data_IF_955441898922
#
_entry.id   IF_955441898922
#
_cell.length_a   1.000
_cell.length_b   1.000
_cell.length_c   1.000
_cell.angle_alpha   90.00
_cell.angle_beta   90.00
_cell.angle_gamma   90.00
#
_symmetry.space_group_name_H-M   'P 1'
#
loop_
_entity.id
_entity.type
_entity.pdbx_description
1 polymer ?
#
# COMPACT_ATOMS: atom_id res chain seq x y z
N UNK A 1 7.74 -5.01 -23.35
CA UNK A 1 7.35 -5.68 -22.40
C UNK A 1 6.86 -7.35 -22.05
N UNK A 2 7.24 -8.55 -22.44
CA UNK A 2 6.33 -9.74 -22.67
C UNK A 2 5.84 -10.44 -21.60
N UNK A 3 4.13 -9.84 -21.53
CA UNK A 3 3.34 -10.53 -20.61
C UNK A 3 3.84 -11.52 -20.42
N UNK A 4 4.30 -12.05 -19.15
CA UNK A 4 4.23 -13.28 -18.92
C UNK A 4 2.83 -14.29 -18.62
N UNK A 5 2.84 -15.24 -19.50
CA UNK A 5 1.27 -16.36 -19.32
C UNK A 5 1.47 -16.21 -17.74
N UNK A 6 0.54 -16.15 -16.88
CA UNK A 6 -0.06 -15.92 -15.57
C UNK A 6 -0.54 -17.91 -15.53
N UNK A 7 0.10 -18.32 -14.38
CA UNK A 7 -0.12 -19.98 -14.13
C UNK A 7 -1.79 -19.85 -13.96
N UNK A 8 -2.44 -21.63 -13.77
CA UNK A 8 -3.78 -21.17 -13.96
C UNK A 8 -3.98 -21.42 -12.35
N UNK A 9 -5.34 -20.86 -11.53
CA UNK A 9 -5.79 -20.90 -9.89
C UNK A 9 -5.56 -22.37 -9.41
N UNK A 10 -6.14 -23.21 -10.31
CA UNK A 10 -5.68 -24.99 -9.67
C UNK A 10 -4.34 -24.80 -9.36
N UNK A 11 -2.96 -24.85 -10.43
CA UNK A 11 -1.94 -24.86 -9.86
C UNK A 11 -0.96 -24.30 -8.90
N UNK A 12 -1.23 -22.79 -8.81
CA UNK A 12 -1.46 -21.92 -7.87
C UNK A 12 -1.63 -22.76 -6.26
N UNK A 13 -3.05 -22.83 -6.26
CA UNK A 13 -3.50 -23.60 -5.79
C UNK A 13 -2.36 -24.84 -5.03
N UNK A 14 -2.40 -25.67 -5.78
CA UNK A 14 -1.05 -27.09 -5.25
C UNK A 14 0.08 -26.17 -5.04
N UNK A 15 0.80 -25.37 -5.68
CA UNK A 15 1.61 -24.79 -5.13
C UNK A 15 1.73 -24.17 -3.65
N UNK A 16 0.87 -23.76 -3.08
CA UNK A 16 0.73 -23.14 -2.06
C UNK A 16 0.48 -24.16 -0.94
N UNK A 17 -0.30 -25.06 -1.12
CA UNK A 17 -0.71 -26.31 -0.39
C UNK A 17 0.34 -26.98 0.04
N UNK A 18 1.45 -27.27 -1.43
CA UNK A 18 2.69 -28.30 -0.82
C UNK A 18 3.72 -27.20 -0.28
N UNK A 19 3.82 -26.46 -0.73
CA UNK A 19 5.00 -25.15 0.26
C UNK A 19 4.80 -25.07 1.58
N UNK A 20 2.65 -25.33 2.18
CA UNK A 20 2.79 -24.80 3.52
C UNK A 20 3.03 -26.76 3.85
N UNK A 21 3.25 -27.47 3.63
CA UNK A 21 4.00 -29.01 3.87
C UNK A 21 4.91 -29.05 3.99
N UNK A 22 5.86 -28.15 3.97
CA UNK A 22 7.07 -28.20 4.00
C UNK A 22 7.81 -28.71 2.77
N UNK A 23 7.36 -28.91 1.93
CA UNK A 23 7.88 -29.65 0.27
C UNK A 23 9.11 -28.72 -0.31
N UNK A 24 10.15 -29.32 -0.50
CA UNK A 24 10.96 -28.01 -1.12
C UNK A 24 10.74 -27.96 -2.63
N UNK A 25 11.29 -26.65 -3.43
CA UNK A 25 10.69 -25.89 -4.45
C UNK A 25 10.84 -26.91 -5.44
N UNK A 26 12.36 -27.44 -5.63
CA UNK A 26 12.27 -28.72 -6.32
C UNK A 26 11.67 -29.94 -6.74
N UNK A 27 10.99 -30.62 -5.51
CA UNK A 27 9.94 -31.35 -5.12
C UNK A 27 8.71 -30.63 -6.00
N UNK A 28 8.22 -29.50 -5.60
CA UNK A 28 6.81 -29.07 -6.00
C UNK A 28 6.78 -29.57 -7.93
N UNK A 29 8.28 -28.53 -8.04
CA UNK A 29 8.14 -28.10 -9.83
C UNK A 29 8.36 -29.53 -10.44
N UNK A 30 8.74 -30.67 -9.62
CA UNK A 30 8.88 -32.05 -10.29
C UNK A 30 7.69 -32.94 -10.38
N UNK A 31 6.85 -32.74 -9.48
CA UNK A 31 5.37 -33.06 -8.88
C UNK A 31 4.44 -32.20 -9.90
N UNK A 32 4.50 -30.35 -10.03
CA UNK A 32 3.25 -30.23 -10.57
C UNK A 32 3.87 -30.30 -12.36
N UNK A 33 5.04 -30.55 -12.80
CA UNK A 33 5.67 -30.66 -14.27
C UNK A 33 5.86 -29.01 -14.81
N UNK A 34 6.23 -28.33 -13.92
CA UNK A 34 6.19 -26.75 -14.16
C UNK A 34 8.29 -26.58 -13.80
N UNK A 35 7.94 -25.42 -14.73
CA UNK A 35 9.86 -24.43 -14.02
C UNK A 35 9.70 -24.41 -12.31
N UNK A 36 10.96 -25.05 -12.05
CA UNK A 36 11.58 -24.07 -10.56
C UNK A 36 11.12 -22.41 -10.25
N UNK A 37 11.62 -22.00 -11.44
CA UNK A 37 11.61 -20.53 -11.55
C UNK A 37 9.85 -20.00 -11.30
N UNK A 38 8.88 -20.51 -12.33
CA UNK A 38 7.81 -20.26 -11.55
C UNK A 38 6.99 -20.67 -10.58
N UNK A 39 7.83 -21.91 -10.00
CA UNK A 39 6.87 -21.95 -8.58
C UNK A 39 7.56 -20.97 -7.45
N UNK A 40 8.92 -20.72 -7.42
CA UNK A 40 9.63 -19.52 -7.15
C UNK A 40 8.53 -18.12 -7.00
N UNK A 41 8.45 -17.58 -8.46
CA UNK A 41 7.71 -16.41 -8.25
C UNK A 41 6.21 -16.28 -7.87
N UNK A 42 6.04 -17.34 -7.91
CA UNK A 42 4.43 -17.38 -7.18
C UNK A 42 4.25 -18.07 -6.17
N UNK A 43 5.25 -18.61 -5.60
CA UNK A 43 5.29 -18.69 -3.55
C UNK A 43 5.72 -17.75 -3.28
N UNK A 44 6.77 -16.84 -3.47
CA UNK A 44 7.27 -16.14 -3.02
C UNK A 44 7.35 -14.27 -2.96
N UNK A 45 6.64 -14.41 -4.22
CA UNK A 45 6.53 -12.97 -4.64
C UNK A 45 4.92 -12.47 -4.71
N UNK A 46 4.15 -13.82 -5.41
CA UNK A 46 2.62 -13.52 -5.05
C UNK A 46 2.06 -13.83 -4.21
N UNK A 47 2.15 -14.96 -3.52
CA UNK A 47 1.31 -15.15 -2.34
C UNK A 47 2.54 -14.71 -0.98
N UNK A 48 3.36 -14.13 -0.85
CA UNK A 48 3.91 -13.37 -0.03
C UNK A 48 3.16 -12.62 1.05
N UNK A 49 2.23 -12.89 1.86
CA UNK A 49 1.07 -11.99 2.55
C UNK A 49 2.11 -10.63 3.30
N UNK A 50 3.59 -10.61 3.02
CA UNK A 50 3.96 -9.28 3.85
C UNK A 50 3.83 -8.59 2.98
N UNK A 51 4.05 -8.34 1.59
CA UNK A 51 4.48 -7.43 1.11
C UNK A 51 3.23 -6.83 -0.19
N UNK A 52 2.30 -7.73 0.22
CA UNK A 52 0.39 -7.46 -0.50
C UNK A 52 -0.17 -6.82 -0.08
N UNK A 53 -0.87 -5.97 -0.50
CA UNK A 53 -1.59 -4.74 0.00
C UNK A 53 -2.90 -6.12 0.19
N UNK A 54 -3.45 -5.26 1.40
CA UNK A 54 -4.49 -6.20 1.80
C UNK A 54 -6.19 -5.95 0.64
N UNK A 55 -6.60 -7.25 0.53
CA UNK A 55 -7.98 -7.09 -0.37
C UNK A 55 -8.74 -6.38 0.45
N UNK A 56 -9.97 -5.96 -0.37
CA UNK A 56 -11.00 -5.36 0.33
C UNK A 56 -11.81 -5.77 1.17
N UNK A 57 -11.96 -6.99 0.93
CA UNK A 57 -12.17 -7.84 2.17
C UNK A 57 -12.05 -8.46 3.48
N UNK A 58 -10.57 -8.18 3.12
CA UNK A 58 -9.56 -8.57 4.87
C UNK A 58 -9.77 -7.17 5.48
N UNK A 59 -9.82 -6.38 4.55
CA UNK A 59 -9.64 -4.95 5.58
C UNK A 59 -11.03 -4.49 6.20
N UNK A 60 -12.38 -5.30 5.30
CA UNK A 60 -13.96 -5.13 5.69
C UNK A 60 -13.77 -5.65 7.41
N UNK A 61 -13.06 -7.11 7.69
CA UNK A 61 -13.03 -8.24 8.19
C UNK A 61 -12.87 -7.80 9.07
N UNK A 62 -11.18 -6.95 9.24
CA UNK A 62 -10.44 -6.11 10.42
C UNK A 62 -11.14 -4.91 11.01
N UNK A 63 -11.82 -4.34 9.78
CA UNK A 63 -12.36 -3.05 10.68
C UNK A 63 -13.89 -3.70 11.32
N UNK A 64 -14.48 -4.25 10.69
CA UNK A 64 -15.69 -5.01 11.71
C UNK A 64 -15.42 -6.17 13.43
N UNK A 65 -14.04 -6.34 12.90
CA UNK A 65 -13.64 -7.47 14.03
C UNK A 65 -13.75 -7.06 15.45
N UNK A 66 -13.83 -5.64 15.68
CA UNK A 66 -14.05 -5.09 16.79
C UNK A 66 -15.63 -4.20 17.10
N UNK A 67 -16.06 -4.24 16.10
CA UNK A 67 -17.77 -3.88 16.30
C UNK A 67 -18.77 -4.64 16.50
N UNK A 68 -19.64 -4.29 17.73
CA UNK A 68 -20.85 -4.66 17.96
C UNK A 68 -21.63 -5.02 16.23
N UNK A 69 -21.88 -3.40 15.78
CA UNK A 69 -22.78 -3.48 14.62
C UNK A 69 -21.37 -3.01 13.65
N UNK A 70 -21.50 -4.18 12.26
CA UNK A 70 -20.68 -4.19 10.72
C UNK A 70 -20.91 -3.03 10.46
N UNK A 71 -20.10 -2.48 10.21
CA UNK A 71 -20.31 -1.14 8.91
C UNK A 71 -19.85 -1.65 7.57
N UNK A 72 -21.31 -1.51 6.84
CA UNK A 72 -20.25 -1.63 5.08
C UNK A 72 -19.65 -0.80 4.88
N UNK A 73 -18.82 -1.23 3.84
CA UNK A 73 -17.50 0.04 2.97
C UNK A 73 -18.29 1.37 2.71
N UNK A 74 -19.89 1.11 2.19
CA UNK A 74 -20.51 1.76 1.28
C UNK A 74 -20.89 2.92 2.26
N UNK A 75 -21.08 3.11 3.16
CA UNK A 75 -21.26 4.21 4.27
C UNK A 75 -20.36 4.50 4.34
N UNK A 76 -19.17 4.26 4.59
CA UNK A 76 -18.20 4.72 5.51
C UNK A 76 -17.38 5.71 4.57
N UNK A 77 -17.36 7.26 4.95
CA UNK A 77 -16.38 8.20 4.41
C UNK A 77 -15.20 7.93 5.19
N UNK A 78 -14.29 8.48 4.45
CA UNK A 78 -13.11 8.21 4.54
C UNK A 78 -12.58 9.23 4.79
N UNK A 79 -11.67 9.54 5.70
CA UNK A 79 -10.99 11.18 5.90
C UNK A 79 -8.89 11.23 5.91
N UNK A 80 -8.62 11.76 5.58
CA UNK A 80 -6.76 11.80 5.67
C UNK A 80 -6.73 13.06 5.53
N UNK A 81 -5.08 13.95 6.37
CA UNK A 81 -4.13 14.55 5.09
C UNK A 81 -3.23 13.77 5.02
N UNK A 82 -2.87 14.34 3.46
CA UNK A 82 -1.33 14.29 2.82
C UNK A 82 -0.60 15.35 2.48
N UNK A 83 0.73 15.39 2.96
CA UNK A 83 1.91 16.37 2.46
C UNK A 83 2.30 15.89 1.15
N UNK A 84 2.15 16.69 0.11
CA UNK A 84 2.84 17.16 -1.37
C UNK A 84 4.04 18.10 -1.46
N UNK A 85 4.99 17.31 -1.84
CA UNK A 85 5.85 18.13 -2.70
C UNK A 85 5.63 19.15 -3.72
N UNK A 86 5.89 20.12 -3.61
CA UNK A 86 5.56 21.35 -4.83
C UNK A 86 6.79 20.75 -6.07
N UNK A 87 8.00 20.75 -5.67
CA UNK A 87 9.04 20.56 -6.77
C UNK A 87 9.61 19.04 -6.07
N UNK A 88 8.99 18.12 -5.98
CA UNK A 88 9.66 17.26 -5.45
C UNK A 88 10.30 15.62 -6.59
N UNK A 89 11.16 15.52 -6.55
CA UNK A 89 11.81 14.16 -7.06
C UNK A 89 11.92 13.30 -6.36
N UNK A 90 10.78 12.54 -6.38
CA UNK A 90 10.92 10.66 -5.27
C UNK A 90 12.39 10.36 -5.58
N UNK A 91 13.64 11.25 -6.25
CA UNK A 91 14.82 10.12 -6.39
C UNK A 91 15.76 10.42 -5.18
N UNK A 92 16.08 10.08 -4.79
CA UNK A 92 17.26 10.27 -3.29
C UNK A 92 18.77 11.01 -3.93
N UNK A 93 18.67 12.20 -3.86
CA UNK A 93 19.58 13.13 -3.88
C UNK A 93 20.73 13.53 -2.64
N UNK A 94 21.82 12.82 -3.09
CA UNK A 94 22.92 12.43 -1.99
C UNK A 94 24.07 14.76 -2.59
N UNK A 95 23.58 14.81 -0.95
CA UNK A 95 24.52 16.39 -1.54
C UNK A 95 25.14 16.52 0.18
N UNK A 96 26.14 16.80 -0.58
CA UNK A 96 27.55 17.09 0.74
C UNK A 96 27.40 18.85 1.56
N UNK A 97 27.17 18.79 2.92
CA UNK A 97 27.25 20.07 3.73
C UNK A 97 27.57 20.15 5.28
N UNK A 98 28.31 21.05 4.96
CA UNK A 98 29.02 21.29 6.68
C UNK A 98 27.94 20.93 8.03
N UNK A 99 28.44 20.84 8.93
CA UNK A 99 27.47 20.77 10.02
C UNK A 99 26.70 22.37 10.31
N UNK A 100 26.62 22.99 10.05
CA UNK A 100 26.28 23.96 10.63
C UNK A 100 25.14 24.40 9.10
N UNK A 101 25.57 23.51 8.15
CA UNK A 101 24.03 23.55 6.55
C UNK A 101 22.76 22.32 6.77
N UNK A 102 23.08 22.21 8.00
CA UNK A 102 22.23 20.81 8.14
C UNK A 102 20.17 20.97 7.19
N UNK A 103 20.40 22.38 7.94
CA UNK A 103 18.61 23.02 8.02
C UNK A 103 19.20 24.30 6.94
N UNK A 104 19.97 24.79 5.63
CA UNK A 104 19.32 25.31 5.28
C UNK A 104 17.97 25.79 4.37
N UNK A 105 16.77 26.79 4.44
CA UNK A 105 16.15 26.94 3.77
C UNK A 105 15.70 26.78 2.26
N UNK A 106 17.18 27.46 1.75
CA UNK A 106 17.32 27.11 0.29
C UNK A 106 17.53 25.47 -0.13
N UNK A 107 17.53 24.52 0.54
CA UNK A 107 17.23 23.14 0.75
C UNK A 107 16.02 22.57 0.89
N UNK A 108 15.13 23.27 1.26
CA UNK A 108 13.92 23.00 1.93
C UNK A 108 12.96 22.99 0.29
N UNK A 109 12.54 22.20 0.26
CA UNK A 109 11.47 21.55 -0.56
C UNK A 109 10.01 22.37 -0.44
N UNK A 110 9.41 23.52 -0.71
CA UNK A 110 8.58 23.83 0.05
C UNK A 110 7.52 22.68 -0.49
N UNK A 111 6.32 22.57 0.63
CA UNK A 111 5.34 21.46 0.63
C UNK A 111 3.92 22.10 0.60
N UNK A 112 2.68 21.45 0.03
CA UNK A 112 1.78 21.61 0.61
C UNK A 112 0.93 20.54 1.36
N UNK A 113 0.06 20.67 2.13
CA UNK A 113 -0.71 20.00 3.15
C UNK A 113 -2.02 20.06 2.69
N UNK A 114 -2.97 18.84 1.81
CA UNK A 114 -4.36 19.22 1.79
C UNK A 114 -5.52 17.69 3.02
N UNK A 115 -6.01 18.71 3.77
CA UNK A 115 -7.26 17.24 3.83
C UNK A 115 -8.14 17.02 2.66
N UNK A 116 -8.58 15.87 2.92
CA UNK A 116 -9.45 15.49 1.77
C UNK A 116 -10.18 14.18 2.54
N UNK A 117 -11.73 14.21 1.57
CA UNK A 117 -12.38 13.07 2.05
C UNK A 117 -12.99 11.74 0.74
N UNK A 118 -13.14 11.08 1.28
CA UNK A 118 -14.03 10.21 0.03
C UNK A 118 -14.62 9.00 0.59
N UNK A 119 -15.63 8.79 -0.32
CA UNK A 119 -16.70 7.39 -0.50
C UNK A 119 -16.49 6.79 -1.02
N UNK A 120 -17.72 5.74 -1.32
CA UNK A 120 -17.11 4.52 -2.17
C UNK A 120 -18.19 4.81 -4.02
N UNK A 121 -18.56 5.65 -3.59
CA UNK A 121 -18.98 6.93 -4.79
C UNK A 121 -17.70 7.67 -5.69
N UNK A 122 -17.61 8.42 -4.47
CA UNK A 122 -16.81 9.75 -5.14
C UNK A 122 -16.07 10.28 -4.29
N UNK A 123 -15.28 11.12 -4.67
CA UNK A 123 -13.95 11.97 -3.34
C UNK A 123 -14.88 13.13 -3.41
N UNK A 124 -14.93 13.18 -1.33
CA UNK A 124 -15.57 14.57 -1.40
C UNK A 124 -14.88 15.58 -1.28
N UNK A 125 -15.18 16.20 -0.23
CA UNK A 125 -14.19 18.04 -0.37
C UNK A 125 -12.38 17.77 -0.24
N UNK A 126 -11.69 18.73 -1.04
CA UNK A 126 -10.39 18.88 -0.44
C UNK A 126 -10.14 20.40 -0.21
N UNK A 127 -9.70 19.95 0.99
CA UNK A 127 -8.89 21.66 1.77
C UNK A 127 -7.77 21.72 1.50
N UNK A 128 -7.07 22.68 1.31
CA UNK A 128 -6.08 22.92 1.18
C UNK A 128 -5.15 23.71 3.02
N UNK A 129 -4.77 23.13 3.05
CA UNK A 129 -4.20 23.58 4.80
C UNK A 129 -3.39 24.16 4.54
N UNK A 130 -3.34 25.18 5.36
CA UNK A 130 -2.18 27.00 5.39
C UNK A 130 -1.41 26.23 7.49
N UNK A 131 -0.25 26.06 6.63
CA UNK A 131 0.52 26.19 8.19
C UNK A 131 0.20 24.02 8.55
N UNK A 132 0.66 24.72 10.15
CA UNK A 132 0.21 23.57 10.64
C UNK A 132 -1.48 23.55 10.92
N UNK A 133 -1.45 22.19 10.75
CA UNK A 133 -3.48 21.72 11.02
C UNK A 133 -3.09 21.46 12.54
N UNK A 134 -4.32 22.18 13.30
CA UNK A 134 -4.49 22.56 14.57
C UNK A 134 -6.06 21.76 14.92
N UNK A 135 -6.50 21.58 16.23
CA UNK A 135 -7.75 20.99 16.45
C UNK A 135 -9.03 21.80 15.94
N UNK A 136 -8.87 23.35 16.23
CA UNK A 136 -9.67 24.50 15.63
C UNK A 136 -9.74 24.33 14.45
N UNK A 137 -9.11 24.10 13.47
CA UNK A 137 -8.68 24.47 11.85
C UNK A 137 -9.15 23.34 11.09
N UNK A 138 -9.17 21.86 11.92
CA UNK A 138 -10.17 20.56 11.92
C UNK A 138 -11.47 21.19 11.94
N UNK A 139 -11.95 21.43 13.33
CA UNK A 139 -13.42 22.20 13.42
C UNK A 139 -13.87 22.68 12.43
N UNK A 140 -13.17 23.59 11.63
CA UNK A 140 -13.56 24.35 10.53
C UNK A 140 -13.47 24.04 9.30
N UNK A 141 -13.08 22.68 8.94
CA UNK A 141 -12.90 22.32 7.90
C UNK A 141 -14.29 20.69 7.96
N UNK A 142 -14.20 20.22 9.16
CA UNK A 142 -15.50 18.85 9.13
C UNK A 142 -16.51 19.77 9.82
#
# INVERSE_FOLDING_TARGET
MKIKKKLSSEIRSSIVTLSKKGESIRKIAKFLRISKRAVQYDAFIIMSKRNRRLTAPEITADLNSRREHPVSKIQVLWSDESKFEIIGSKRRVYVRRSVEEKISDECAVGTVKHGGCFGNNKTGDLHRIEGTLNKEGYKKIA
#
